data_IF_316076135394
#
_entry.id   IF_316076135394
#
_cell.length_a   1.000
_cell.length_b   1.000
_cell.length_c   1.000
_cell.angle_alpha   90.00
_cell.angle_beta   90.00
_cell.angle_gamma   90.00
#
_symmetry.space_group_name_H-M   'P 1'
#
loop_
_entity.id
_entity.type
_entity.pdbx_description
1 polymer ?
#
# COMPACT_ATOMS: atom_id res chain seq x y z
N UNK A 1 14.38 -0.04 -12.29
CA UNK A 1 14.01 1.92 -11.76
C UNK A 1 14.04 2.12 -13.47
N UNK A 2 13.10 2.85 -13.70
CA UNK A 2 13.57 4.06 -15.13
C UNK A 2 14.99 4.14 -14.67
N UNK A 3 15.48 3.63 -15.85
CA UNK A 3 17.08 4.14 -16.18
C UNK A 3 17.45 5.29 -16.64
N UNK A 4 17.23 6.74 -16.11
CA UNK A 4 17.75 7.80 -16.01
C UNK A 4 18.30 8.25 -14.68
N UNK A 5 19.68 8.60 -14.65
CA UNK A 5 20.48 8.98 -13.35
C UNK A 5 19.31 10.13 -12.80
N UNK A 6 19.91 10.30 -11.81
CA UNK A 6 19.53 11.50 -10.84
C UNK A 6 20.07 12.52 -10.85
N UNK A 7 18.91 13.53 -12.23
CA UNK A 7 18.49 14.73 -12.11
C UNK A 7 17.30 14.32 -11.85
N UNK A 8 16.64 14.66 -9.86
CA UNK A 8 15.57 15.12 -9.93
C UNK A 8 14.96 16.28 -10.32
N UNK A 9 14.14 16.18 -11.56
CA UNK A 9 13.24 17.32 -12.40
C UNK A 9 12.19 17.12 -11.01
N UNK A 10 12.39 17.96 -10.33
CA UNK A 10 11.84 18.61 -9.16
C UNK A 10 10.94 19.54 -9.37
N UNK A 11 9.08 19.39 -9.03
CA UNK A 11 8.07 20.30 -9.03
C UNK A 11 8.67 21.93 -8.84
N UNK A 12 8.05 22.76 -9.54
CA UNK A 12 8.78 23.96 -9.47
C UNK A 12 8.19 24.59 -8.38
N UNK A 13 9.46 24.76 -7.57
CA UNK A 13 9.09 25.51 -6.16
C UNK A 13 8.37 26.61 -6.14
N UNK A 14 8.91 27.83 -7.10
CA UNK A 14 7.95 28.67 -7.60
C UNK A 14 6.14 28.78 -7.16
N UNK A 15 6.10 27.51 -7.52
CA UNK A 15 4.12 27.48 -8.09
C UNK A 15 3.67 26.41 -6.95
N UNK A 16 4.41 26.23 -5.51
CA UNK A 16 3.99 25.41 -4.57
C UNK A 16 2.77 24.81 -4.72
N UNK A 17 2.59 23.63 -5.52
CA UNK A 17 1.83 22.41 -5.34
C UNK A 17 1.39 21.80 -4.87
N UNK A 18 2.37 21.73 -4.00
CA UNK A 18 2.10 21.18 -2.66
C UNK A 18 0.67 21.84 -1.98
N UNK A 19 0.81 23.26 -1.88
CA UNK A 19 -0.65 23.69 -1.23
C UNK A 19 -1.68 23.90 -1.85
N UNK A 20 -1.83 23.82 -2.71
CA UNK A 20 -2.79 23.45 -4.00
C UNK A 20 -3.32 22.32 -4.79
N UNK A 21 -2.33 21.04 -4.56
CA UNK A 21 -2.02 19.41 -5.04
C UNK A 21 -3.98 19.13 -4.52
N UNK A 22 -4.65 18.52 -5.03
CA UNK A 22 -5.99 18.02 -4.79
C UNK A 22 -6.88 18.72 -4.00
N UNK A 23 -7.20 20.09 -4.10
CA UNK A 23 -8.11 21.18 -3.99
C UNK A 23 -9.40 21.67 -4.51
N UNK A 24 -9.81 20.87 -5.58
CA UNK A 24 -10.55 20.76 -6.85
C UNK A 24 -10.91 21.55 -7.23
N UNK A 25 -9.56 22.49 -7.67
CA UNK A 25 -9.03 23.24 -8.91
C UNK A 25 -8.27 23.23 -9.15
N UNK A 26 -8.40 23.13 -10.97
CA UNK A 26 -7.24 22.32 -12.35
C UNK A 26 -6.37 23.64 -12.10
N UNK A 27 -5.17 23.63 -11.91
CA UNK A 27 -3.65 24.21 -11.96
C UNK A 27 -2.71 23.80 -12.97
N UNK A 28 -2.82 24.50 -14.29
CA UNK A 28 -2.15 23.78 -15.35
C UNK A 28 -1.04 23.57 -14.99
N UNK A 29 -0.45 24.16 -14.57
CA UNK A 29 1.10 24.36 -13.98
C UNK A 29 1.67 23.45 -13.32
N UNK A 30 1.00 23.09 -12.51
CA UNK A 30 0.81 21.65 -11.26
C UNK A 30 0.25 20.56 -11.89
N UNK A 31 -0.16 20.13 -13.13
CA UNK A 31 -0.79 19.43 -14.03
C UNK A 31 0.10 18.91 -14.34
N UNK A 32 1.48 18.21 -14.74
CA UNK A 32 2.75 17.66 -15.03
C UNK A 32 3.03 16.43 -13.71
N UNK A 33 3.47 15.10 -14.54
CA UNK A 33 4.16 14.30 -13.95
C UNK A 33 5.08 14.35 -12.46
N UNK A 34 5.88 15.22 -13.08
CA UNK A 34 6.45 15.48 -11.73
C UNK A 34 6.45 16.14 -10.26
N UNK A 35 4.83 17.04 -10.59
CA UNK A 35 4.19 17.36 -9.51
C UNK A 35 2.80 16.89 -9.15
N UNK A 36 3.01 15.14 -9.95
CA UNK A 36 1.76 14.82 -9.14
C UNK A 36 0.34 14.75 -9.96
N UNK A 37 0.59 15.43 -11.03
CA UNK A 37 -0.79 15.85 -12.03
C UNK A 37 -1.69 16.41 -10.97
N UNK A 38 -1.21 17.51 -10.49
CA UNK A 38 -2.58 18.29 -9.44
C UNK A 38 -3.75 17.74 -8.72
N UNK A 39 -3.24 16.83 -8.25
CA UNK A 39 -4.12 15.61 -7.28
C UNK A 39 -5.20 15.32 -8.44
N UNK A 40 -4.73 15.36 -9.46
CA UNK A 40 -5.87 15.21 -10.80
C UNK A 40 -6.89 16.20 -10.92
N UNK A 41 -6.88 17.45 -10.66
CA UNK A 41 -7.86 18.33 -10.33
C UNK A 41 -8.64 18.81 -11.65
N UNK A 42 -7.44 18.75 -12.79
CA UNK A 42 -7.59 19.02 -14.19
C UNK A 42 -8.06 17.51 -14.89
N UNK A 43 -8.16 16.17 -14.46
CA UNK A 43 -8.45 15.17 -15.11
C UNK A 43 -10.54 15.78 -15.34
N UNK A 44 -10.83 14.84 -16.24
CA UNK A 44 -12.52 15.29 -16.44
C UNK A 44 -12.57 14.44 -15.10
N UNK A 45 -13.75 14.97 -14.96
CA UNK A 45 -15.06 13.81 -13.54
C UNK A 45 -15.50 13.14 -13.82
N UNK A 46 -14.19 11.65 -14.46
CA UNK A 46 -15.11 10.79 -14.68
C UNK A 46 -15.62 10.11 -12.99
N UNK A 47 -16.95 10.15 -13.14
CA UNK A 47 -17.78 9.78 -12.16
C UNK A 47 -16.33 8.92 -10.74
N UNK A 48 -16.11 9.44 -9.90
CA UNK A 48 -15.33 9.21 -8.84
C UNK A 48 -15.28 7.80 -8.34
N UNK A 49 -16.03 6.64 -9.48
CA UNK A 49 -16.24 5.39 -8.84
C UNK A 49 -15.83 4.48 -9.73
N UNK A 50 -15.88 4.96 -11.14
CA UNK A 50 -15.71 3.98 -12.65
C UNK A 50 -14.53 3.73 -12.88
N UNK A 51 -13.12 4.25 -11.74
CA UNK A 51 -11.55 3.78 -12.54
C UNK A 51 -11.63 2.15 -12.06
N UNK A 52 -12.32 1.43 -12.50
CA UNK A 52 -11.74 -0.03 -12.75
C UNK A 52 -10.35 -0.13 -11.94
N UNK A 53 -10.86 -0.58 -10.87
CA UNK A 53 -9.47 -1.20 -9.77
C UNK A 53 -8.68 -2.13 -10.72
N UNK A 54 -7.33 -1.88 -11.21
CA UNK A 54 -7.51 -3.12 -11.99
C UNK A 54 -5.27 -3.86 -11.33
N UNK A 55 -5.01 -3.14 -10.48
CA UNK A 55 -3.83 -3.58 -9.82
C UNK A 55 -2.64 -2.90 -10.62
N UNK A 56 -2.79 -2.86 -11.82
CA UNK A 56 -2.00 -2.45 -13.17
C UNK A 56 -1.90 -0.86 -13.14
N UNK A 57 -2.90 -0.62 -13.38
CA UNK A 57 -2.65 1.28 -13.71
C UNK A 57 -3.27 2.06 -12.64
N UNK A 58 -4.13 1.71 -11.73
CA UNK A 58 -4.94 1.74 -10.54
C UNK A 58 -5.18 1.27 -9.42
N UNK A 59 -4.79 1.47 -8.48
CA UNK A 59 -4.86 0.48 -6.86
C UNK A 59 -4.67 1.55 -5.92
N UNK A 60 -4.86 0.44 -4.63
CA UNK A 60 -4.59 0.81 -3.45
C UNK A 60 -3.40 0.92 -2.70
N UNK A 61 -2.92 1.63 -2.10
CA UNK A 61 -1.63 1.66 -0.82
C UNK A 61 -2.03 1.69 0.05
N UNK A 62 -2.04 0.91 0.97
CA UNK A 62 -2.26 1.34 2.58
C UNK A 62 -1.12 1.60 3.32
N UNK A 63 -1.27 2.71 4.54
CA UNK A 63 -0.10 2.56 5.31
C UNK A 63 -0.83 2.65 6.58
N UNK A 64 0.45 2.27 7.35
CA UNK A 64 0.26 2.73 8.88
C UNK A 64 1.15 3.77 9.26
N UNK A 65 0.76 4.83 9.99
CA UNK A 65 1.56 6.10 10.19
C UNK A 65 1.44 6.02 11.84
N UNK A 66 2.35 6.62 12.22
CA UNK A 66 2.67 6.89 13.60
C UNK A 66 2.16 8.39 13.65
N UNK A 67 0.76 8.29 14.15
CA UNK A 67 0.28 9.66 14.11
C UNK A 67 -0.93 9.68 14.64
N UNK A 68 -1.70 10.48 15.55
CA UNK A 68 -2.92 11.00 15.38
C UNK A 68 -4.08 11.38 14.36
N UNK A 69 -5.24 11.00 14.49
CA UNK A 69 -6.24 11.31 13.18
C UNK A 69 -6.40 13.36 13.24
N UNK A 70 -6.15 14.12 14.22
CA UNK A 70 -6.03 15.36 13.81
C UNK A 70 -4.92 15.89 13.12
N UNK A 71 -3.73 15.59 13.79
CA UNK A 71 -2.15 15.38 13.49
C UNK A 71 -1.98 15.34 11.89
N UNK A 72 -2.85 14.21 11.29
CA UNK A 72 -3.00 13.61 10.08
C UNK A 72 -3.48 14.56 9.43
N UNK A 73 -4.73 14.80 9.57
CA UNK A 73 -5.60 15.99 8.83
C UNK A 73 -5.36 16.99 8.54
N UNK A 74 -4.27 17.80 9.41
CA UNK A 74 -3.35 18.86 8.34
C UNK A 74 -2.62 18.88 7.85
N UNK A 75 -1.65 17.35 7.70
CA UNK A 75 -0.31 17.33 6.57
C UNK A 75 -0.83 16.53 6.22
N UNK A 76 -2.17 15.94 5.76
CA UNK A 76 -2.69 15.00 4.48
C UNK A 76 -2.60 15.37 3.08
N UNK A 77 -2.99 16.67 2.69
CA UNK A 77 -2.28 17.11 1.55
C UNK A 77 -0.61 16.87 1.13
N UNK A 78 0.18 17.99 2.56
CA UNK A 78 1.61 17.61 1.77
C UNK A 78 1.76 16.03 1.79
N UNK A 79 1.65 14.80 2.99
CA UNK A 79 1.73 13.85 2.19
C UNK A 79 1.58 13.13 0.89
N UNK A 80 0.25 13.55 0.70
CA UNK A 80 -0.07 12.99 -0.40
C UNK A 80 0.70 13.80 -2.03
N UNK A 81 0.87 14.82 -2.12
CA UNK A 81 1.65 15.49 -2.41
C UNK A 81 3.37 15.17 -3.01
N UNK A 82 3.77 14.83 -1.86
CA UNK A 82 5.22 13.79 -1.63
C UNK A 82 5.20 12.75 -2.14
N UNK A 83 3.94 11.85 -2.06
CA UNK A 83 4.23 10.34 -2.60
C UNK A 83 3.62 10.72 -4.08
N UNK A 84 3.02 11.72 -4.54
CA UNK A 84 2.75 12.12 -5.64
C UNK A 84 4.14 12.61 -7.04
N UNK A 85 4.37 13.42 -6.07
CA UNK A 85 6.25 13.77 -6.39
C UNK A 85 6.71 12.46 -6.88
N UNK A 86 7.38 11.71 -6.01
CA UNK A 86 8.03 10.45 -5.62
C UNK A 86 7.53 9.74 -6.52
N UNK A 87 5.92 8.79 -6.64
CA UNK A 87 5.67 8.17 -7.66
C UNK A 87 5.42 8.74 -8.97
N UNK A 88 4.91 9.95 -9.60
CA UNK A 88 4.81 11.17 -10.56
C UNK A 88 3.43 9.80 -10.99
N UNK A 89 2.61 10.31 -10.03
CA UNK A 89 1.39 9.70 -10.11
C UNK A 89 0.34 10.17 -9.62
N UNK A 90 -0.85 10.27 -10.14
CA UNK A 90 -2.08 10.81 -8.93
C UNK A 90 -2.43 9.70 -7.60
N UNK A 91 -2.47 10.52 -6.77
CA UNK A 91 -2.21 9.96 -5.45
C UNK A 91 -3.61 10.61 -4.59
N UNK A 92 -4.86 9.78 -4.13
CA UNK A 92 -5.80 10.56 -3.67
C UNK A 92 -6.44 9.49 -2.25
N UNK A 93 -6.66 10.57 -1.39
CA UNK A 93 -7.49 9.99 0.07
C UNK A 93 -8.55 8.72 -0.07
N UNK A 94 -8.56 7.30 -0.15
CA UNK A 94 -9.93 6.96 -0.24
C UNK A 94 -11.20 7.59 0.63
N UNK A 95 -12.50 8.20 0.33
CA UNK A 95 -13.49 8.54 0.58
C UNK A 95 -14.60 7.84 1.26
N UNK A 96 -15.09 7.88 2.14
CA UNK A 96 -16.38 6.97 2.33
C UNK A 96 -17.83 7.73 1.75
N UNK A 97 -18.16 6.57 0.97
CA UNK A 97 -19.53 7.34 0.08
C UNK A 97 -20.57 7.56 1.01
N UNK A 98 -20.78 7.30 2.00
CA UNK A 98 -21.92 7.83 2.80
C UNK A 98 -21.73 9.15 3.28
N UNK A 99 -20.32 9.52 3.93
CA UNK A 99 -20.30 11.01 4.48
C UNK A 99 -19.05 11.43 3.99
N UNK A 100 -18.82 11.32 2.69
CA UNK A 100 -17.42 12.47 1.75
C UNK A 100 -16.30 12.57 2.34
N UNK A 101 -16.03 11.52 3.70
CA UNK A 101 -14.86 12.36 4.53
C UNK A 101 -13.88 10.85 3.75
N UNK A 102 -12.38 11.21 4.45
CA UNK A 102 -11.59 10.29 4.24
C UNK A 102 -11.24 8.93 5.10
N UNK A 103 -11.18 8.16 4.70
CA UNK A 103 -11.34 6.77 5.45
C UNK A 103 -9.97 6.31 6.10
N UNK A 104 -9.90 6.71 7.82
CA UNK A 104 -8.93 6.29 8.25
C UNK A 104 -9.37 5.74 9.82
N UNK A 105 -8.61 4.85 10.38
CA UNK A 105 -8.70 3.65 11.12
C UNK A 105 -7.75 4.24 12.29
N UNK A 106 -8.45 4.33 13.52
CA UNK A 106 -7.36 4.52 14.62
C UNK A 106 -6.96 3.07 15.06
N UNK A 107 -5.46 3.30 15.24
CA UNK A 107 -5.03 1.94 15.57
C UNK A 107 -4.25 2.03 16.87
N UNK A 108 -3.85 1.19 18.25
CA UNK A 108 -3.17 1.49 18.71
C UNK A 108 -3.68 2.44 19.67
N UNK A 109 -5.32 2.68 20.19
CA UNK A 109 -5.69 3.34 20.97
C UNK A 109 -5.65 4.83 20.19
N UNK A 110 -5.62 5.21 18.87
CA UNK A 110 -5.62 6.43 18.42
C UNK A 110 -3.80 6.75 18.14
N UNK A 111 -3.00 6.50 19.17
CA UNK A 111 -1.68 6.51 18.71
C UNK A 111 -0.99 6.49 17.33
N UNK A 112 -1.41 5.30 16.53
CA UNK A 112 -1.51 5.04 15.06
C UNK A 112 -2.59 5.55 14.38
N UNK A 113 -2.64 5.29 12.42
CA UNK A 113 -3.90 5.72 11.72
C UNK A 113 -3.40 4.63 10.64
N UNK A 114 -4.19 4.08 10.08
CA UNK A 114 -4.51 3.22 9.15
C UNK A 114 -5.01 4.27 8.15
N UNK A 115 -4.50 4.56 6.94
CA UNK A 115 -4.94 5.14 6.00
C UNK A 115 -4.87 4.54 4.24
N UNK A 116 -5.96 4.58 3.56
CA UNK A 116 -5.52 3.88 2.15
C UNK A 116 -5.53 5.07 0.87
N UNK A 117 -4.72 4.86 0.21
CA UNK A 117 -4.64 5.56 -0.70
C UNK A 117 -5.12 4.91 -1.93
N UNK A 118 -5.93 5.92 -2.65
CA UNK A 118 -6.09 5.26 -4.26
C UNK A 118 -5.12 5.88 -5.53
N UNK A 119 -4.40 5.32 -5.83
CA UNK A 119 -3.26 4.88 -6.89
C UNK A 119 -3.29 4.95 -7.95
N UNK A 120 -3.66 6.46 -8.98
CA UNK A 120 -3.58 6.70 -10.61
C UNK A 120 -1.80 6.74 -10.89
N UNK A 121 -1.55 5.80 -11.79
CA UNK A 121 -0.19 5.49 -11.98
C UNK A 121 0.00 6.15 -13.85
N UNK A 122 -1.03 6.62 -14.41
CA UNK A 122 -0.98 7.34 -15.34
C UNK A 122 -2.55 7.39 -15.41
N UNK A 123 -2.75 8.51 -15.38
CA UNK A 123 -4.21 9.75 -15.36
C UNK A 123 -4.74 9.56 -16.59
N UNK A 124 -6.17 9.35 -17.58
CA UNK A 124 -6.29 9.69 -18.69
C UNK A 124 -5.70 11.37 -19.43
N UNK A 125 -5.42 11.24 -20.74
CA UNK A 125 -5.17 12.18 -21.68
C UNK A 125 -3.29 12.35 -21.47
N UNK A 126 -2.82 11.51 -20.75
CA UNK A 126 -1.37 11.49 -20.66
C UNK A 126 -0.76 10.58 -21.64
N UNK A 127 0.24 10.63 -22.42
CA UNK A 127 1.43 9.39 -22.83
C UNK A 127 2.51 9.75 -22.24
N UNK A 128 3.08 8.13 -22.09
CA UNK A 128 4.35 8.08 -21.12
C UNK A 128 5.26 7.32 -22.01
N UNK A 129 6.52 7.41 -22.31
CA UNK A 129 7.35 6.88 -23.30
C UNK A 129 7.69 5.46 -22.29
N UNK A 130 7.80 4.43 -23.13
CA UNK A 130 8.29 3.14 -22.27
C UNK A 130 9.71 3.26 -21.54
N UNK A 131 9.11 2.68 -20.34
CA UNK A 131 10.43 3.20 -18.91
C UNK A 131 10.15 4.33 -18.06
N UNK A 132 9.13 4.99 -18.62
CA UNK A 132 8.30 6.18 -17.94
C UNK A 132 7.59 6.34 -16.74
N UNK A 133 6.98 5.56 -16.80
CA UNK A 133 5.87 4.81 -15.99
C UNK A 133 6.20 3.28 -15.14
N UNK A 134 5.58 2.91 -13.92
CA UNK A 134 5.27 1.77 -13.62
C UNK A 134 4.54 0.96 -14.32
N UNK A 135 5.05 -0.42 -14.25
CA UNK A 135 4.20 -1.48 -15.24
C UNK A 135 3.13 -1.78 -13.84
N UNK A 136 2.82 -2.11 -12.92
CA UNK A 136 1.79 -2.48 -11.58
C UNK A 136 2.19 -1.87 -10.54
N UNK A 137 1.01 -1.13 -9.75
CA UNK A 137 0.65 -0.68 -7.92
C UNK A 137 2.22 -1.55 -7.38
N UNK A 138 2.18 -2.84 -7.31
CA UNK A 138 3.39 -3.56 -6.49
C UNK A 138 4.71 -2.89 -6.99
N UNK A 139 5.10 -2.90 -8.29
CA UNK A 139 6.69 -1.89 -8.45
C UNK A 139 6.23 -0.38 -8.00
N UNK A 140 4.87 0.42 -7.79
CA UNK A 140 4.92 2.03 -7.64
C UNK A 140 5.42 1.74 -5.90
N UNK A 141 4.52 0.58 -5.15
CA UNK A 141 4.59 0.24 -3.66
C UNK A 141 6.10 -0.19 -3.45
N UNK A 142 6.74 -0.67 -3.70
CA UNK A 142 7.91 -1.16 -3.35
C UNK A 142 8.89 0.08 -4.40
N UNK A 143 9.15 1.19 -4.77
CA UNK A 143 9.30 2.19 -4.51
C UNK A 143 9.26 3.43 -3.74
N UNK A 144 7.68 3.29 -3.45
CA UNK A 144 7.79 3.93 -2.11
C UNK A 144 8.26 3.32 -1.15
N UNK A 145 8.21 2.17 -0.68
CA UNK A 145 8.96 1.63 0.68
C UNK A 145 10.47 1.88 0.46
N UNK A 146 11.02 1.57 -0.96
CA UNK A 146 12.62 1.40 -0.65
C UNK A 146 12.60 3.46 -0.21
N UNK A 147 12.14 4.34 -0.97
CA UNK A 147 12.44 5.58 -0.49
C UNK A 147 12.26 6.08 0.56
N UNK A 148 11.10 5.54 1.45
CA UNK A 148 10.99 5.52 2.99
C UNK A 148 11.93 4.72 3.70
N UNK A 149 12.35 3.91 3.29
CA UNK A 149 13.44 3.04 3.84
C UNK A 149 14.70 3.68 3.90
N UNK A 150 15.17 4.32 2.72
CA UNK A 150 16.40 5.07 2.16
C UNK A 150 16.48 6.51 2.86
N UNK A 151 14.76 7.25 3.36
CA UNK A 151 15.19 8.81 3.69
C UNK A 151 14.97 9.54 2.52
N UNK A 152 14.69 8.46 0.52
CA UNK A 152 14.90 9.66 0.08
C UNK A 152 13.16 10.47 -0.54
N UNK A 153 12.63 10.18 -0.11
CA UNK A 153 11.20 11.07 0.56
C UNK A 153 10.79 11.54 1.48
N UNK A 154 10.82 12.56 1.73
CA UNK A 154 10.70 13.00 3.51
C UNK A 154 8.93 13.77 3.80
N UNK A 155 8.78 12.45 4.15
CA UNK A 155 7.18 12.90 4.89
C UNK A 155 7.31 13.22 6.59
N UNK A 156 6.15 14.35 6.50
CA UNK A 156 6.28 15.06 7.30
C UNK A 156 5.57 14.26 8.68
N UNK A 157 5.60 12.94 8.65
CA UNK A 157 5.09 12.23 9.78
C UNK A 157 6.06 10.09 9.14
N UNK A 158 6.14 9.79 10.44
CA UNK A 158 6.64 8.74 10.05
C UNK A 158 5.97 7.00 9.73
N UNK A 159 5.59 6.58 8.67
CA UNK A 159 5.11 5.39 8.56
C UNK A 159 5.78 4.09 8.85
N UNK A 160 5.07 3.58 9.38
CA UNK A 160 5.23 2.11 10.32
C UNK A 160 5.19 1.04 9.10
N UNK A 161 3.89 0.83 8.37
CA UNK A 161 4.06 -0.14 7.72
C UNK A 161 3.44 0.03 6.45
N UNK A 162 3.68 -0.62 5.01
CA UNK A 162 2.66 0.18 3.67
C UNK A 162 2.43 -1.13 3.54
N UNK A 163 1.37 -1.40 2.59
CA UNK A 163 1.50 -2.72 1.91
C UNK A 163 0.75 -2.06 0.27
N UNK A 164 -0.02 -2.83 -0.46
CA UNK A 164 -0.79 -2.55 -1.25
C UNK A 164 -2.10 -3.42 -0.87
N UNK A 165 -3.23 -3.02 -1.06
CA UNK A 165 -4.37 -2.85 -0.76
C UNK A 165 -5.13 -3.59 -1.81
N UNK A 166 -6.05 -4.37 -1.43
CA UNK A 166 -6.97 -5.02 -2.25
C UNK A 166 -8.02 -3.85 -2.27
N UNK A 167 -8.94 -3.28 -1.29
CA UNK A 167 -9.94 -2.22 -1.29
C UNK A 167 -9.87 -1.30 -0.50
N UNK A 168 -10.33 -0.36 -0.21
CA UNK A 168 -10.04 1.08 0.77
C UNK A 168 -9.90 0.60 2.39
N UNK A 169 -10.73 -0.51 2.59
CA UNK A 169 -10.85 -0.64 3.77
C UNK A 169 -10.24 -2.27 4.24
N UNK A 170 -9.21 -2.58 3.60
CA UNK A 170 -8.12 -4.00 3.51
C UNK A 170 -7.34 -3.69 4.60
N UNK A 171 -7.38 -4.61 5.78
CA UNK A 171 -6.15 -3.91 6.82
C UNK A 171 -4.96 -4.47 6.41
N UNK A 172 -3.67 -4.39 7.66
CA UNK A 172 -2.56 -4.39 6.77
C UNK A 172 -2.10 -5.86 7.54
N UNK A 173 -1.63 -6.64 6.43
CA UNK A 173 -0.92 -8.27 6.43
C UNK A 173 -0.46 -8.36 8.01
N UNK A 174 -0.41 -9.34 8.53
CA UNK A 174 -0.36 -10.04 9.89
C UNK A 174 1.63 -9.82 9.56
N UNK A 175 2.13 -9.32 10.16
CA UNK A 175 3.45 -9.60 9.95
C UNK A 175 3.57 -11.12 10.97
N UNK A 176 4.01 -11.95 9.89
CA UNK A 176 4.41 -13.38 10.16
C UNK A 176 5.89 -12.73 11.23
N UNK A 177 6.24 -13.07 11.93
CA UNK A 177 7.18 -12.91 12.94
C UNK A 177 7.57 -14.62 12.45
N UNK A 178 9.35 -14.18 12.01
CA UNK A 178 10.02 -15.50 11.67
C UNK A 178 9.21 -16.37 12.78
N UNK A 179 8.99 -17.53 13.40
CA UNK A 179 8.61 -18.27 14.49
C UNK A 179 10.24 -18.44 14.86
N UNK A 180 10.41 -18.22 16.10
CA UNK A 180 11.78 -18.47 17.16
C UNK A 180 11.65 -19.70 17.08
N UNK A 181 13.21 -20.34 16.78
CA UNK A 181 12.77 -21.81 16.37
C UNK A 181 13.06 -22.38 18.03
N UNK A 182 11.92 -22.81 18.63
CA UNK A 182 11.59 -23.30 19.66
C UNK A 182 10.33 -23.77 19.96
N UNK A 183 9.48 -23.09 19.25
CA UNK A 183 7.67 -23.14 19.69
C UNK A 183 7.43 -24.53 18.43
N UNK A 184 6.66 -25.27 19.26
CA UNK A 184 5.85 -26.46 18.76
C UNK A 184 4.92 -26.20 18.02
N UNK A 185 4.81 -26.58 16.88
CA UNK A 185 3.78 -26.07 15.89
C UNK A 185 2.30 -26.84 16.42
N UNK A 186 1.18 -25.32 17.04
CA UNK A 186 -0.03 -25.75 17.51
C UNK A 186 -0.94 -26.49 16.09
N UNK A 187 -0.74 -27.95 15.53
CA UNK A 187 -1.47 -28.10 14.67
C UNK A 187 -2.73 -27.96 14.81
N UNK A 188 -3.44 -27.55 13.79
CA UNK A 188 -5.12 -27.30 13.34
C UNK A 188 -5.41 -27.93 12.68
N UNK A 189 -6.74 -28.38 13.20
CA UNK A 189 -7.30 -29.64 12.71
C UNK A 189 -7.70 -29.82 11.61
N UNK A 190 -7.14 -30.07 10.47
CA UNK A 190 -7.97 -30.88 9.44
C UNK A 190 -6.98 -32.04 8.30
N UNK A 191 -6.15 -32.30 8.67
CA UNK A 191 -5.17 -33.05 7.86
C UNK A 191 -4.71 -34.49 9.07
N UNK A 192 -5.23 -34.43 10.23
CA UNK A 192 -5.25 -35.49 11.23
C UNK A 192 -5.79 -37.33 11.18
N UNK A 193 -6.25 -37.15 9.94
CA UNK A 193 -6.26 -39.08 9.40
C UNK A 193 -5.48 -39.48 8.52
N UNK A 194 -4.63 -38.70 7.47
CA UNK A 194 -3.68 -39.15 6.98
C UNK A 194 -2.28 -39.83 8.20
N UNK A 195 -1.83 -39.32 9.18
CA UNK A 195 -1.17 -39.65 9.90
C UNK A 195 -1.27 -40.71 11.43
N UNK A 196 -2.41 -40.71 11.26
CA UNK A 196 -2.65 -42.21 12.48
C UNK A 196 -3.08 -43.57 11.87
N UNK A 197 -3.28 -44.19 10.50
CA UNK A 197 -2.97 -44.95 9.52
C UNK A 197 -1.51 -45.39 9.16
N UNK A 198 -0.20 -44.44 9.28
CA UNK A 198 0.93 -44.54 9.06
C UNK A 198 1.58 -45.82 10.88
N UNK A 199 0.90 -45.07 11.95
CA UNK A 199 1.47 -45.60 13.23
C UNK A 199 1.00 -47.01 13.97
N UNK A 200 -0.44 -47.38 13.03
CA UNK A 200 -0.91 -48.69 13.11
C UNK A 200 -0.01 -49.67 12.51
N UNK A 201 0.79 -50.00 11.11
CA UNK A 201 0.94 -50.31 10.60
C UNK A 201 2.28 -50.97 11.15
N UNK A 202 3.09 -50.13 11.77
CA UNK A 202 4.27 -50.15 12.09
C UNK A 202 4.50 -51.26 13.48
N UNK A 203 3.40 -50.77 14.21
CA UNK A 203 3.34 -51.53 15.66
C UNK A 203 3.43 -53.24 15.18
N UNK A 204 3.12 -53.94 14.47
CA UNK A 204 2.29 -54.88 13.91
C UNK A 204 3.34 -56.29 13.52
N UNK A 205 4.59 -56.67 13.61
CA UNK A 205 5.81 -57.21 13.06
C UNK A 205 6.67 -57.60 13.77
N UNK A 206 6.47 -58.60 15.23
CA UNK A 206 7.41 -59.75 14.93
C UNK A 206 7.22 -60.04 16.27
N UNK A 207 6.94 -61.13 17.28
CA UNK A 207 7.24 -61.37 18.28
C UNK A 207 5.78 -63.22 18.26
N UNK A 208 5.70 -63.91 17.52
CA UNK A 208 4.96 -65.14 17.45
C UNK A 208 6.02 -65.90 18.63
N UNK A 209 5.99 -66.15 19.80
CA UNK A 209 6.46 -67.20 20.36
C UNK A 209 6.04 -67.19 22.05
N UNK A 210 4.74 -68.08 22.30
CA UNK A 210 4.68 -68.59 23.62
C UNK A 210 4.63 -67.94 24.74
N UNK A 211 3.56 -67.27 25.62
CA UNK A 211 3.47 -68.30 27.39
C UNK A 211 2.36 -67.48 27.74
N UNK A 212 0.74 -68.56 27.40
CA UNK A 212 0.31 -68.46 28.29
C UNK A 212 -0.01 -69.92 29.03
N UNK A 213 0.12 -70.90 29.44
CA UNK A 213 -0.52 -71.98 30.02
C UNK A 213 -2.23 -72.22 29.70
#
# INVERSE_FOLDING_TARGET
MPTSLINRSTCPLEQNCTSVYGDGVCQPECNIPVCGFDGGDCLAKIDSYSSQVDNIRTGYIGLIIDTDRSTYSTLERTILAHIADLLRAVVRPTIDEENHQPIIFEVDGGRRIQVTFLIDLLPEGFQASPGEIYESIHQAALTLKAALDTKSVDLPLPVAQLWVANDPYAPPPRETTPATPGGLPFLRSKDAIGLYIVLCVLSGGESIRKLIG
#
